data_IF_095827773102
#
_entry.id   IF_095827773102
#
_cell.length_a   1.000
_cell.length_b   1.000
_cell.length_c   1.000
_cell.angle_alpha   90.00
_cell.angle_beta   90.00
_cell.angle_gamma   90.00
#
_symmetry.space_group_name_H-M   'P 1'
#
loop_
_entity.id
_entity.type
_entity.pdbx_description
1 polymer ?
#
# COMPACT_ATOMS: atom_id res chain seq x y z
N UNK A 1 40.56 -8.04 -20.56
CA UNK A 1 40.93 -6.91 -21.35
C UNK A 1 39.62 -6.13 -21.48
N UNK A 2 38.82 -6.60 -22.15
CA UNK A 2 37.61 -5.88 -22.77
C UNK A 2 36.74 -4.95 -21.47
N UNK A 3 37.24 -5.50 -20.06
CA UNK A 3 36.42 -5.14 -18.62
C UNK A 3 37.40 -3.69 -18.57
N UNK A 4 38.62 -4.38 -18.57
CA UNK A 4 39.56 -2.95 -18.13
C UNK A 4 39.47 -1.36 -19.30
N UNK A 5 39.54 -2.32 -20.67
CA UNK A 5 39.45 -1.38 -21.67
C UNK A 5 38.09 -0.12 -21.59
N UNK A 6 36.90 -0.37 -20.98
CA UNK A 6 36.21 -0.15 -20.51
C UNK A 6 36.43 1.23 -19.68
N UNK A 7 36.65 0.65 -18.81
CA UNK A 7 37.12 1.36 -18.09
C UNK A 7 37.93 2.46 -18.34
N UNK A 8 39.32 2.07 -18.62
CA UNK A 8 39.93 3.17 -19.30
C UNK A 8 39.70 3.61 -20.16
N UNK A 9 37.90 3.52 -21.15
CA UNK A 9 37.75 4.16 -22.31
C UNK A 9 36.94 5.34 -21.84
N UNK A 10 35.97 5.24 -20.49
CA UNK A 10 34.93 5.57 -20.53
C UNK A 10 34.86 5.92 -19.00
N UNK A 11 35.80 5.59 -17.80
CA UNK A 11 35.69 5.93 -16.24
C UNK A 11 36.02 7.29 -16.06
N UNK A 12 35.31 8.47 -16.49
CA UNK A 12 35.08 9.60 -16.17
C UNK A 12 34.34 9.68 -14.87
N UNK A 13 34.92 10.60 -13.58
CA UNK A 13 34.20 10.84 -12.64
C UNK A 13 33.90 12.28 -12.50
N UNK A 14 32.68 12.55 -12.97
CA UNK A 14 32.62 13.93 -13.04
C UNK A 14 31.03 14.08 -12.66
N UNK A 15 30.25 14.40 -12.37
CA UNK A 15 28.49 14.63 -11.87
C UNK A 15 28.48 14.27 -9.91
N UNK A 16 27.37 14.51 -9.10
CA UNK A 16 26.65 14.58 -8.03
C UNK A 16 27.41 13.15 -7.45
N UNK A 17 27.00 11.26 -8.57
CA UNK A 17 27.28 10.79 -7.80
C UNK A 17 28.59 10.31 -7.48
N UNK A 18 28.83 8.88 -6.37
CA UNK A 18 29.83 8.66 -6.16
C UNK A 18 30.83 8.09 -7.45
N UNK A 19 32.18 8.21 -7.14
CA UNK A 19 33.02 7.75 -8.12
C UNK A 19 33.26 6.69 -8.58
N UNK A 20 32.76 5.29 -7.68
CA UNK A 20 32.55 4.12 -8.19
C UNK A 20 31.22 4.15 -8.67
N UNK A 21 30.01 4.44 -8.45
CA UNK A 21 29.40 4.46 -9.50
C UNK A 21 29.31 4.83 -10.82
N UNK A 22 29.79 6.14 -10.78
CA UNK A 22 30.36 6.94 -12.11
C UNK A 22 31.23 5.81 -12.98
N UNK A 23 31.91 5.12 -12.46
CA UNK A 23 33.08 4.74 -13.01
C UNK A 23 32.57 2.95 -13.90
N UNK A 24 31.47 2.93 -13.00
CA UNK A 24 30.96 0.94 -13.52
C UNK A 24 29.93 2.03 -14.27
N UNK A 25 29.08 2.92 -13.57
CA UNK A 25 27.49 2.89 -14.85
C UNK A 25 28.27 3.32 -16.18
N UNK A 26 29.60 4.38 -16.58
CA UNK A 26 30.37 4.27 -17.87
C UNK A 26 30.85 3.46 -18.46
N UNK A 27 31.39 2.42 -17.74
CA UNK A 27 32.05 1.04 -18.09
C UNK A 27 31.08 0.67 -18.70
N UNK A 28 29.75 -0.06 -18.06
CA UNK A 28 28.75 -0.77 -18.24
C UNK A 28 27.74 -0.16 -19.48
N UNK A 29 28.09 1.23 -19.51
CA UNK A 29 27.41 1.64 -20.60
C UNK A 29 28.21 1.02 -21.93
N UNK A 30 29.30 1.55 -22.24
CA UNK A 30 30.42 1.35 -23.03
C UNK A 30 30.40 -0.32 -22.99
N UNK A 31 30.76 -1.11 -22.48
CA UNK A 31 30.21 -2.23 -22.65
C UNK A 31 28.75 -3.20 -23.25
N UNK A 32 27.83 -2.37 -23.16
CA UNK A 32 26.37 -2.39 -23.06
C UNK A 32 26.33 -2.20 -24.79
N UNK A 33 27.04 -0.68 -24.92
CA UNK A 33 26.47 -0.50 -26.40
C UNK A 33 27.80 -1.33 -27.56
N UNK A 34 29.08 -1.73 -26.96
CA UNK A 34 28.92 -3.19 -28.30
C UNK A 34 28.68 -4.08 -28.13
N UNK A 35 27.43 -4.26 -28.20
CA UNK A 35 26.97 -5.34 -28.28
C UNK A 35 26.25 -5.76 -29.73
N UNK A 36 26.43 -4.63 -30.54
CA UNK A 36 26.33 -4.90 -31.83
C UNK A 36 27.54 -4.72 -32.15
N UNK A 37 27.65 -5.64 -33.51
CA UNK A 37 28.67 -6.53 -33.72
C UNK A 37 29.34 -5.29 -34.72
N UNK A 38 30.98 -5.00 -34.39
CA UNK A 38 32.20 -5.34 -35.05
C UNK A 38 33.34 -5.68 -34.11
N UNK A 39 33.93 -6.78 -34.87
CA UNK A 39 35.29 -7.23 -33.75
C UNK A 39 36.10 -6.02 -34.74
N UNK A 40 36.17 -4.76 -34.09
CA UNK A 40 37.42 -3.95 -34.43
C UNK A 40 38.64 -4.68 -33.85
N UNK A 41 39.61 -5.52 -34.99
CA UNK A 41 40.83 -6.10 -35.08
C UNK A 41 41.41 -4.76 -34.75
N UNK A 42 41.52 -3.55 -34.82
CA UNK A 42 42.47 -2.29 -34.69
C UNK A 42 42.06 -1.59 -33.08
N UNK A 43 43.49 -1.51 -32.72
CA UNK A 43 44.03 -0.65 -31.17
C UNK A 43 43.18 0.65 -30.94
N UNK A 44 41.45 0.33 -30.39
CA UNK A 44 40.64 1.36 -30.30
C UNK A 44 41.68 1.62 -28.52
N UNK A 45 42.32 3.43 -29.32
CA UNK A 45 43.33 4.11 -28.30
C UNK A 45 42.01 4.32 -26.85
N UNK A 46 42.87 3.80 -25.63
CA UNK A 46 42.01 3.88 -24.77
C UNK A 46 42.74 5.57 -24.23
N UNK A 47 41.00 6.05 -23.92
CA UNK A 47 41.61 7.91 -23.42
C UNK A 47 42.46 7.75 -22.22
N UNK A 48 42.71 7.01 -21.32
CA UNK A 48 43.47 6.46 -20.30
C UNK A 48 44.27 5.39 -21.03
N UNK A 49 45.63 5.89 -20.70
CA UNK A 49 47.15 4.92 -20.83
C UNK A 49 46.89 3.57 -19.93
N UNK A 50 46.77 3.95 -18.76
CA UNK A 50 46.52 3.14 -17.66
C UNK A 50 45.40 3.58 -16.82
N UNK A 51 45.52 2.81 -15.28
CA UNK A 51 44.43 3.08 -14.25
C UNK A 51 44.56 4.55 -13.48
N UNK A 52 45.92 4.16 -13.39
CA UNK A 52 47.13 5.53 -12.82
C UNK A 52 46.44 6.73 -13.37
N UNK A 53 46.49 6.94 -14.52
CA UNK A 53 46.37 8.31 -15.95
C UNK A 53 44.41 8.87 -15.10
N UNK A 54 44.06 7.55 -14.94
CA UNK A 54 42.38 8.05 -14.98
C UNK A 54 42.45 8.48 -13.26
N UNK A 55 43.02 7.72 -12.62
CA UNK A 55 42.89 7.93 -10.89
C UNK A 55 43.69 9.49 -11.26
N UNK A 56 45.13 9.74 -11.41
CA UNK A 56 45.58 11.29 -11.45
C UNK A 56 43.76 12.07 -11.95
N UNK A 57 43.89 11.84 -13.16
CA UNK A 57 42.89 12.44 -13.60
C UNK A 57 41.60 13.22 -12.71
N UNK A 58 40.87 11.91 -12.78
CA UNK A 58 39.54 12.15 -11.88
C UNK A 58 40.03 12.84 -10.61
N UNK A 59 40.88 12.66 -9.44
CA UNK A 59 41.11 13.71 -8.76
C UNK A 59 41.85 14.74 -9.05
N UNK A 60 42.29 14.82 -9.65
CA UNK A 60 42.41 16.65 -10.86
C UNK A 60 41.15 17.08 -10.79
N UNK A 61 40.28 16.34 -11.66
CA UNK A 61 38.86 16.73 -11.71
C UNK A 61 38.30 17.42 -10.18
N UNK A 62 38.19 16.45 -9.46
CA UNK A 62 37.12 16.44 -8.09
C UNK A 62 38.27 18.16 -7.10
N UNK A 63 39.61 17.37 -7.16
CA UNK A 63 40.35 18.96 -6.58
C UNK A 63 39.52 20.00 -7.55
N UNK A 64 39.99 20.33 -8.45
CA UNK A 64 39.56 21.17 -9.11
C UNK A 64 37.61 21.95 -9.23
N UNK A 65 36.85 20.71 -8.67
CA UNK A 65 35.69 20.90 -8.68
C UNK A 65 35.63 21.77 -7.35
N UNK A 66 36.09 21.42 -6.11
CA UNK A 66 36.38 21.84 -4.92
C UNK A 66 36.88 23.31 -4.30
N UNK A 67 38.41 23.21 -5.33
CA UNK A 67 38.51 24.66 -5.43
C UNK A 67 37.58 25.93 -6.27
N UNK A 68 36.45 25.32 -6.74
CA UNK A 68 35.37 26.23 -7.44
C UNK A 68 34.78 26.66 -6.01
N UNK A 69 34.37 25.54 -5.18
CA UNK A 69 33.42 25.76 -4.42
C UNK A 69 34.19 26.52 -3.09
N UNK A 70 35.36 26.33 -3.14
CA UNK A 70 36.26 27.23 -1.88
C UNK A 70 37.60 27.42 -2.53
N UNK A 71 37.56 28.36 -2.84
CA UNK A 71 38.71 29.05 -3.78
C UNK A 71 40.17 29.17 -3.02
N UNK A 72 39.61 29.33 -1.72
CA UNK A 72 41.05 29.56 -0.68
C UNK A 72 41.63 27.82 -0.10
N UNK A 73 41.00 27.23 -0.64
CA UNK A 73 41.57 25.58 -0.59
C UNK A 73 42.98 25.29 -1.05
N UNK A 74 44.01 24.79 -0.37
CA UNK A 74 44.62 24.39 -1.00
C UNK A 74 44.75 23.56 -1.56
N UNK A 75 45.70 22.65 -2.85
CA UNK A 75 45.59 21.38 -3.76
C UNK A 75 45.68 20.49 -2.43
N UNK A 76 46.72 20.38 -1.45
CA UNK A 76 46.46 19.59 -0.24
C UNK A 76 45.36 19.36 0.61
N UNK A 77 44.74 20.14 0.78
CA UNK A 77 43.22 20.39 1.49
C UNK A 77 42.30 20.01 0.96
N UNK A 78 41.93 20.17 0.00
CA UNK A 78 41.13 19.26 -1.27
C UNK A 78 41.22 18.07 -1.35
N UNK A 79 42.87 17.91 -1.34
CA UNK A 79 42.86 16.11 -1.44
C UNK A 79 42.39 15.81 0.06
N UNK A 80 42.41 16.11 1.22
CA UNK A 80 42.09 15.77 2.39
C UNK A 80 40.70 15.85 2.98
N UNK A 81 39.75 17.24 2.54
CA UNK A 81 38.12 17.05 2.39
C UNK A 81 38.02 15.38 1.54
N UNK A 82 38.67 15.10 0.57
CA UNK A 82 37.66 14.03 -0.26
C UNK A 82 38.09 12.64 0.61
N UNK A 83 39.69 12.31 0.73
CA UNK A 83 40.14 11.26 1.82
C UNK A 83 39.25 11.41 2.79
N UNK A 84 38.54 12.51 3.82
CA UNK A 84 37.56 12.33 4.81
C UNK A 84 36.20 11.97 4.64
N UNK A 85 35.53 12.25 2.97
CA UNK A 85 34.35 11.87 2.58
C UNK A 85 34.30 11.11 1.88
N UNK A 86 35.21 10.21 1.34
CA UNK A 86 35.22 8.64 0.40
C UNK A 86 34.80 9.10 -0.72
N UNK A 87 35.90 10.44 -1.21
CA UNK A 87 35.63 11.21 -2.19
C UNK A 87 34.82 11.35 -2.64
N UNK A 88 33.92 11.78 -2.01
CA UNK A 88 32.53 12.79 -2.44
C UNK A 88 32.66 14.12 -2.19
N UNK A 89 32.68 14.46 -3.56
CA UNK A 89 33.08 15.88 -3.59
C UNK A 89 31.77 16.89 -2.68
N UNK A 90 30.55 16.28 -2.79
CA UNK A 90 29.27 17.25 -1.89
C UNK A 90 29.70 17.27 -0.82
N UNK A 91 30.19 16.15 -0.22
CA UNK A 91 30.17 16.06 1.33
C UNK A 91 31.55 17.03 1.57
N UNK A 92 32.52 16.58 0.74
CA UNK A 92 33.84 17.20 1.05
C UNK A 92 33.78 18.75 0.91
N UNK A 93 32.94 19.23 0.22
CA UNK A 93 32.76 20.66 0.01
C UNK A 93 32.25 21.56 1.31
N UNK A 94 31.88 20.56 2.42
CA UNK A 94 30.69 20.91 3.43
C UNK A 94 32.02 20.63 4.54
N UNK A 95 33.29 20.32 4.02
CA UNK A 95 33.85 20.04 5.39
C UNK A 95 34.60 21.13 5.64
N UNK A 96 34.86 22.39 7.19
CA UNK A 96 35.35 22.97 7.43
C UNK A 96 36.55 22.36 7.99
N UNK A 97 37.98 23.16 7.34
CA UNK A 97 39.33 22.84 7.25
C UNK A 97 39.63 23.95 8.18
N UNK A 98 40.57 24.20 9.53
CA UNK A 98 40.40 25.83 10.17
C UNK A 98 41.73 26.44 9.04
N UNK A 99 41.11 27.30 8.89
CA UNK A 99 42.20 28.72 7.75
C UNK A 99 43.15 28.39 8.49
N UNK A 100 44.04 27.81 8.20
CA UNK A 100 46.04 28.46 8.48
C UNK A 100 46.03 29.18 7.52
N UNK A 101 46.39 30.81 7.81
CA UNK A 101 46.50 31.80 7.57
C UNK A 101 48.13 31.63 6.19
N UNK A 102 48.63 32.51 4.84
CA UNK A 102 49.24 32.64 4.37
C UNK A 102 50.38 32.15 4.71
N UNK A 103 51.14 31.38 4.32
CA UNK A 103 52.55 30.96 4.43
C UNK A 103 53.15 31.36 3.48
N UNK A 104 53.73 32.43 2.73
CA UNK A 104 54.69 32.74 1.66
C UNK A 104 55.97 31.30 1.71
N UNK A 105 56.01 30.49 0.73
CA UNK A 105 57.82 30.20 0.65
C UNK A 105 57.80 28.68 0.79
N UNK A 106 58.05 28.08 0.10
CA UNK A 106 59.01 26.63 -0.23
C UNK A 106 58.37 25.44 0.42
N UNK A 107 57.64 24.51 -0.58
CA UNK A 107 58.31 23.47 -0.86
C UNK A 107 57.98 22.33 0.24
N UNK A 108 57.17 22.31 1.45
CA UNK A 108 56.47 21.35 1.95
C UNK A 108 55.30 21.63 2.66
N UNK A 109 54.06 20.19 2.00
CA UNK A 109 53.00 20.45 2.79
C UNK A 109 52.71 18.81 2.58
N UNK A 110 51.84 18.42 3.78
CA UNK A 110 51.09 19.15 5.16
C UNK A 110 51.83 18.64 6.53
N UNK A 111 52.42 19.13 7.35
CA UNK A 111 52.71 19.33 8.86
C UNK A 111 50.86 19.69 8.84
N UNK A 112 49.91 19.56 8.38
CA UNK A 112 48.34 19.60 8.76
C UNK A 112 47.52 19.19 9.93
N UNK A 113 48.20 18.20 10.38
CA UNK A 113 47.48 17.15 11.57
C UNK A 113 48.69 17.58 12.69
N UNK A 114 48.57 17.51 13.75
CA UNK A 114 49.12 17.65 14.80
C UNK A 114 49.25 16.09 15.28
N UNK A 115 49.31 15.37 14.49
CA UNK A 115 48.95 14.03 14.62
C UNK A 115 50.26 13.66 15.94
N UNK A 116 50.52 13.44 17.20
CA UNK A 116 51.36 12.67 17.74
C UNK A 116 52.31 12.31 17.33
N UNK A 117 53.87 11.83 16.95
CA UNK A 117 54.33 10.80 16.77
C UNK A 117 54.32 8.79 16.79
N UNK A 118 52.84 8.37 17.59
CA UNK A 118 52.44 7.09 17.40
C UNK A 118 51.32 7.42 16.26
N UNK A 119 50.48 8.24 16.36
CA UNK A 119 49.36 8.33 15.24
C UNK A 119 50.06 8.75 13.89
N UNK A 120 51.57 9.08 13.30
CA UNK A 120 52.40 9.01 12.01
C UNK A 120 52.55 7.65 11.87
N UNK A 121 53.32 7.17 13.19
CA UNK A 121 53.69 5.51 13.04
C UNK A 121 52.29 4.31 12.52
N UNK A 122 51.59 4.65 13.15
CA UNK A 122 50.25 3.66 13.14
C UNK A 122 49.86 4.27 11.45
N UNK A 123 49.87 5.38 10.76
CA UNK A 123 49.13 5.50 9.92
C UNK A 123 50.33 5.24 8.88
N UNK A 124 51.42 5.58 8.95
CA UNK A 124 52.82 4.72 7.84
C UNK A 124 52.64 3.06 8.16
N UNK A 125 51.86 2.62 8.55
CA UNK A 125 51.84 0.98 9.19
C UNK A 125 50.78 0.44 8.75
N UNK A 126 49.82 1.68 8.79
CA UNK A 126 48.23 1.40 7.83
C UNK A 126 48.80 1.45 6.66
N UNK A 127 49.26 2.29 6.17
CA UNK A 127 49.71 2.61 4.58
C UNK A 127 50.28 1.84 4.25
N UNK A 128 51.39 0.97 4.97
CA UNK A 128 52.12 -0.29 4.23
C UNK A 128 51.16 -1.30 4.87
N UNK A 129 50.33 -1.75 5.17
CA UNK A 129 49.46 -3.09 5.30
C UNK A 129 48.57 -2.81 4.71
N UNK A 130 48.02 -1.72 4.38
CA UNK A 130 46.89 -1.65 2.92
C UNK A 130 47.80 -1.71 1.17
N UNK A 131 48.95 -1.19 1.05
CA UNK A 131 49.88 -1.57 0.28
C UNK A 131 50.21 -3.08 0.43
N UNK A 132 50.29 -3.99 0.86
CA UNK A 132 50.80 -5.14 1.24
C UNK A 132 49.39 -5.63 1.15
N UNK A 133 48.47 -5.15 1.19
CA UNK A 133 46.96 -6.07 1.32
C UNK A 133 46.89 -5.64 -0.50
N UNK A 134 46.89 -4.90 -0.79
CA UNK A 134 46.98 -4.60 -2.08
C UNK A 134 47.78 -5.22 -3.64
N UNK A 135 48.62 -5.57 -3.01
CA UNK A 135 50.19 -6.11 -3.58
C UNK A 135 49.90 -7.78 -3.52
N UNK A 136 49.07 -7.88 -2.52
CA UNK A 136 48.40 -9.24 -2.37
C UNK A 136 47.30 -9.86 -3.03
N UNK A 137 46.42 -8.73 -3.43
CA UNK A 137 45.41 -9.01 -4.06
C UNK A 137 45.44 -8.80 -5.43
N UNK A 138 46.64 -7.93 -6.02
CA UNK A 138 46.85 -7.95 -7.23
C UNK A 138 47.64 -9.08 -7.73
N UNK A 139 48.25 -10.05 -7.00
CA UNK A 139 49.15 -11.04 -7.30
C UNK A 139 48.43 -12.30 -6.93
N UNK A 140 47.45 -12.20 -7.14
CA UNK A 140 46.30 -13.66 -6.75
C UNK A 140 45.43 -13.65 -8.19
N UNK A 141 45.71 -15.21 -8.54
CA UNK A 141 45.12 -15.49 -9.72
C UNK A 141 43.76 -14.95 -10.07
N UNK A 142 43.71 -14.04 -11.01
CA UNK A 142 42.50 -13.51 -11.39
C UNK A 142 41.16 -14.30 -11.43
N UNK A 143 41.81 -15.20 -12.19
CA UNK A 143 40.50 -16.27 -12.21
C UNK A 143 39.86 -16.87 -11.32
N UNK A 144 40.01 -16.92 -9.97
CA UNK A 144 40.07 -17.30 -8.92
C UNK A 144 38.47 -16.36 -8.17
N UNK A 145 39.34 -14.54 -8.30
CA UNK A 145 38.27 -13.58 -8.07
C UNK A 145 37.02 -13.14 -9.01
N UNK A 146 37.26 -13.65 -10.13
CA UNK A 146 36.11 -13.19 -11.48
C UNK A 146 35.56 -14.10 -11.16
N UNK A 147 35.35 -15.28 -10.94
CA UNK A 147 34.79 -16.55 -10.36
C UNK A 147 33.50 -16.58 -9.33
N UNK A 148 34.22 -15.91 -8.14
CA UNK A 148 33.48 -15.05 -7.12
C UNK A 148 32.71 -14.05 -7.30
N UNK A 149 33.36 -13.12 -8.17
CA UNK A 149 32.27 -11.67 -8.48
C UNK A 149 31.13 -12.19 -9.48
N UNK A 150 31.55 -13.14 -10.32
CA UNK A 150 30.40 -13.91 -11.10
C UNK A 150 29.12 -14.41 -10.23
N UNK A 151 29.48 -14.79 -9.52
CA UNK A 151 29.21 -15.56 -7.99
C UNK A 151 27.85 -14.82 -7.65
N UNK A 152 28.39 -13.26 -6.94
CA UNK A 152 27.87 -12.75 -6.37
C UNK A 152 26.99 -12.04 -7.28
N UNK A 153 27.41 -11.26 -8.38
CA UNK A 153 26.70 -10.91 -9.27
C UNK A 153 25.12 -11.64 -9.55
N UNK A 154 25.76 -12.98 -9.96
CA UNK A 154 24.30 -13.78 -9.66
C UNK A 154 23.71 -13.96 -8.75
N UNK A 155 24.13 -13.97 -8.10
CA UNK A 155 23.38 -13.73 -7.09
C UNK A 155 22.57 -12.68 -6.07
N UNK A 156 22.73 -11.43 -6.82
CA UNK A 156 22.46 -9.81 -6.11
C UNK A 156 21.37 -10.03 -7.64
N UNK A 157 21.35 -10.31 -8.93
CA UNK A 157 20.29 -10.68 -9.76
C UNK A 157 19.01 -11.56 -9.70
N UNK A 158 19.63 -13.25 -8.57
CA UNK A 158 18.31 -13.17 -8.36
C UNK A 158 17.71 -13.17 -7.44
N UNK A 159 18.78 -12.32 -5.97
CA UNK A 159 17.47 -11.65 -4.96
C UNK A 159 16.90 -10.48 -5.41
N UNK A 160 17.52 -9.76 -6.65
CA UNK A 160 16.31 -8.65 -7.00
C UNK A 160 15.38 -9.00 -8.21
N UNK A 161 15.30 -10.08 -8.49
CA UNK A 161 14.43 -10.81 -9.22
C UNK A 161 12.96 -11.15 -8.11
N UNK A 162 13.65 -11.80 -7.10
CA UNK A 162 12.66 -12.42 -5.95
C UNK A 162 12.19 -11.41 -5.03
N UNK A 163 12.49 -10.05 -4.81
CA UNK A 163 11.88 -9.27 -4.34
C UNK A 163 11.25 -8.42 -5.67
N UNK A 164 11.15 -8.42 -6.92
CA UNK A 164 10.19 -7.78 -7.38
C UNK A 164 8.59 -8.82 -7.62
N UNK A 165 9.11 -10.32 -7.82
CA UNK A 165 8.12 -11.04 -7.79
C UNK A 165 7.04 -11.18 -5.78
N UNK A 166 8.15 -10.80 -5.40
CA UNK A 166 7.38 -10.92 -3.60
C UNK A 166 6.95 -9.67 -3.68
N UNK A 167 6.72 -8.48 -4.38
CA UNK A 167 6.49 -6.90 -4.08
C UNK A 167 4.87 -7.56 -5.42
N UNK A 168 5.39 -8.45 -6.72
CA UNK A 168 4.21 -8.45 -7.20
C UNK A 168 3.10 -9.06 -6.90
N UNK A 169 3.34 -10.35 -6.07
CA UNK A 169 2.77 -11.05 -5.75
C UNK A 169 1.98 -10.57 -4.35
N UNK A 170 2.47 -10.14 -3.79
CA UNK A 170 1.86 -9.05 -2.70
C UNK A 170 0.78 -8.04 -2.92
N UNK A 171 1.21 -7.25 -3.64
CA UNK A 171 0.14 -6.22 -4.52
C UNK A 171 -0.88 -6.94 -5.19
N UNK A 172 -0.63 -8.04 -5.88
CA UNK A 172 -2.17 -8.96 -6.07
C UNK A 172 -2.83 -9.13 -5.30
N UNK A 173 -2.20 -10.09 -4.16
CA UNK A 173 -3.17 -10.20 -3.45
C UNK A 173 -3.90 -9.46 -2.69
N UNK A 174 -3.59 -8.13 -2.01
CA UNK A 174 -3.77 -6.86 -1.58
C UNK A 174 -5.12 -6.79 -2.17
N UNK A 175 -4.91 -6.66 -3.82
CA UNK A 175 -6.17 -6.00 -4.32
C UNK A 175 -7.45 -7.26 -4.49
N UNK A 176 -7.00 -8.45 -4.33
CA UNK A 176 -7.54 -9.27 -4.48
C UNK A 176 -8.45 -9.55 -2.98
N UNK A 177 -7.87 -8.76 -2.10
CA UNK A 177 -8.46 -9.08 -0.79
C UNK A 177 -9.23 -7.71 -0.96
N UNK A 178 -8.76 -6.63 -1.63
CA UNK A 178 -9.57 -5.48 -1.75
C UNK A 178 -11.09 -5.39 -2.30
N UNK A 179 -10.78 -6.29 -3.46
CA UNK A 179 -11.97 -6.64 -4.57
C UNK A 179 -12.79 -7.42 -3.51
N UNK A 180 -12.46 -8.42 -2.80
CA UNK A 180 -13.28 -9.17 -1.74
C UNK A 180 -13.94 -8.51 -0.85
N UNK A 181 -13.85 -7.58 -0.20
CA UNK A 181 -14.43 -6.85 0.76
C UNK A 181 -15.32 -5.67 -0.08
N UNK A 182 -15.04 -5.08 -0.91
CA UNK A 182 -15.81 -4.40 -2.18
C UNK A 182 -17.10 -4.89 -2.24
N UNK A 183 -16.61 -6.43 -2.95
CA UNK A 183 -17.94 -7.26 -3.29
C UNK A 183 -19.16 -7.34 -1.78
N UNK A 184 -18.61 -8.37 -0.45
CA UNK A 184 -19.19 -8.01 0.43
C UNK A 184 -19.71 -7.07 1.08
N UNK A 185 -19.28 -5.85 0.88
CA UNK A 185 -19.99 -4.33 1.31
C UNK A 185 -21.27 -3.89 -0.06
N UNK A 186 -21.06 -4.37 -0.51
CA UNK A 186 -22.08 -4.19 -1.73
C UNK A 186 -23.01 -5.36 -1.66
N UNK A 187 -22.93 -6.84 -1.28
CA UNK A 187 -24.10 -7.45 -0.43
C UNK A 187 -24.78 -6.97 0.48
N UNK A 188 -24.00 -6.47 1.50
CA UNK A 188 -24.27 -6.01 2.48
C UNK A 188 -25.19 -4.89 2.67
N UNK A 189 -24.42 -4.06 1.59
CA UNK A 189 -26.05 -2.49 1.80
C UNK A 189 -27.14 -3.32 0.88
N UNK A 190 -27.36 -4.18 -0.15
CA UNK A 190 -28.77 -4.91 -0.72
C UNK A 190 -29.32 -5.90 0.53
N UNK A 191 -28.47 -6.41 1.26
CA UNK A 191 -29.20 -6.80 2.67
C UNK A 191 -30.20 -6.07 3.48
N UNK A 192 -29.24 -4.69 3.66
CA UNK A 192 -29.76 -3.82 4.42
C UNK A 192 -31.21 -3.00 4.02
N UNK A 193 -31.00 -2.90 2.19
CA UNK A 193 -31.73 -2.40 1.71
C UNK A 193 -33.22 -3.44 1.69
N UNK A 194 -33.26 -4.61 1.85
CA UNK A 194 -34.22 -5.47 2.14
C UNK A 194 -34.87 -6.36 3.11
N UNK A 195 -34.09 -5.90 4.26
CA UNK A 195 -34.33 -5.86 5.87
C UNK A 195 -34.96 -4.23 6.11
N UNK A 196 -34.98 -3.09 5.24
CA UNK A 196 -35.63 -2.28 5.50
C UNK A 196 -36.94 -2.41 4.25
N UNK A 197 -36.70 -3.26 3.62
CA UNK A 197 -38.19 -3.20 2.62
C UNK A 197 -39.47 -4.11 3.88
N UNK A 198 -38.66 -5.30 4.38
CA UNK A 198 -39.11 -6.20 5.38
C UNK A 198 -39.97 -5.26 5.97
N UNK A 199 -39.56 -4.18 6.71
CA UNK A 199 -39.88 -3.82 8.02
C UNK A 199 -41.30 -2.87 7.28
N UNK A 200 -41.14 -2.25 6.45
CA UNK A 200 -41.77 -0.57 5.78
C UNK A 200 -43.59 -2.22 5.21
N UNK A 201 -43.07 -3.21 4.75
CA UNK A 201 -44.14 -4.79 4.48
C UNK A 201 -44.85 -4.58 5.77
N UNK A 202 -44.20 -5.36 6.75
CA UNK A 202 -44.44 -5.73 8.10
C UNK A 202 -45.64 -4.59 8.80
N UNK A 203 -45.11 -3.51 8.79
CA UNK A 203 -45.66 -2.31 9.25
C UNK A 203 -47.05 -1.95 8.37
N UNK A 204 -47.45 -2.36 7.09
CA UNK A 204 -48.38 -2.04 6.65
C UNK A 204 -49.31 -3.15 6.94
N UNK A 205 -48.89 -4.26 7.21
CA UNK A 205 -49.29 -5.54 7.13
C UNK A 205 -50.33 -5.65 8.51
N UNK A 206 -49.26 -5.20 9.63
CA UNK A 206 -49.89 -4.94 10.83
C UNK A 206 -51.11 -3.90 10.96
N UNK A 207 -50.82 -2.83 10.25
CA UNK A 207 -51.85 -1.63 10.26
C UNK A 207 -52.96 -2.24 9.46
N UNK A 208 -52.87 -2.89 8.00
CA UNK A 208 -54.28 -3.16 7.60
C UNK A 208 -54.92 -4.63 8.83
N UNK A 209 -53.95 -5.21 9.83
CA UNK A 209 -54.62 -5.88 10.44
C UNK A 209 -55.42 -5.85 11.65
N UNK A 210 -54.72 -4.26 12.11
CA UNK A 210 -55.86 -3.70 13.03
C UNK A 210 -56.41 -3.17 12.48
N UNK A 211 -57.08 -2.35 10.98
CA UNK A 211 -57.87 -2.06 10.56
C UNK A 211 -59.32 -3.14 10.21
N UNK A 212 -58.94 -4.11 10.31
CA UNK A 212 -59.76 -5.25 9.69
C UNK A 212 -60.24 -5.91 11.24
N UNK A 213 -59.58 -6.20 12.23
CA UNK A 213 -59.72 -6.32 14.02
C UNK A 213 -60.62 -5.21 14.37
N UNK A 214 -60.16 -4.12 14.00
CA UNK A 214 -61.32 -2.91 14.73
C UNK A 214 -62.75 -2.90 13.70
N UNK A 215 -62.68 -3.15 12.88
CA UNK A 215 -63.91 -3.25 11.96
C UNK A 215 -64.60 -4.71 12.62
N UNK A 216 -64.13 -5.65 12.76
CA UNK A 216 -65.07 -7.18 12.99
C UNK A 216 -65.52 -6.61 14.97
N UNK A 217 -64.54 -5.95 15.59
CA UNK A 217 -65.43 -5.70 16.95
C UNK A 217 -66.23 -4.52 16.72
N UNK A 218 -66.70 -3.62 15.74
CA UNK A 218 -67.37 -2.66 15.95
C UNK A 218 -68.77 -3.41 14.94
N UNK A 219 -68.55 -4.23 14.21
CA UNK A 219 -69.42 -5.26 13.62
C UNK A 219 -70.42 -6.15 14.96
N UNK A 220 -69.38 -6.91 15.71
CA UNK A 220 -69.96 -7.69 16.66
C UNK A 220 -70.31 -6.93 18.00
N UNK A 221 -70.08 -5.86 18.05
CA UNK A 221 -70.72 -4.86 19.09
C UNK A 221 -72.26 -4.76 18.61
N UNK A 222 -72.37 -4.05 17.24
CA UNK A 222 -73.85 -3.68 16.47
C UNK A 222 -74.72 -5.27 16.62
N UNK A 223 -74.00 -6.38 16.59
CA UNK A 223 -74.71 -7.80 15.96
C UNK A 223 -75.34 -7.76 17.94
N UNK A 224 -74.56 -7.70 18.87
CA UNK A 224 -74.77 -7.88 20.08
C UNK A 224 -76.05 -7.02 20.87
N UNK A 225 -76.32 -5.46 19.65
CA UNK A 225 -77.10 -4.92 20.39
C UNK A 225 -78.63 -5.40 19.11
N UNK A 226 -78.11 -6.00 18.03
CA UNK A 226 -79.32 -5.85 17.54
C UNK A 226 -80.18 -7.47 17.53
N UNK A 227 -79.15 -8.45 18.72
CA UNK A 227 -79.39 -9.95 19.26
C UNK A 227 -80.35 -9.56 20.26
N UNK A 228 -80.12 -8.46 20.85
CA UNK A 228 -80.66 -8.12 21.80
C UNK A 228 -82.02 -7.21 21.65
N UNK A 229 -82.31 -7.51 20.92
CA UNK A 229 -83.64 -6.60 20.12
C UNK A 229 -84.68 -7.48 19.45
N UNK A 230 -83.84 -8.18 19.18
CA UNK A 230 -84.71 -9.59 18.35
C UNK A 230 -84.94 -10.61 19.62
N UNK A 231 -84.32 -10.78 20.83
CA UNK A 231 -84.71 -11.08 22.01
C UNK A 231 -85.79 -10.44 22.63
N UNK A 232 -86.01 -9.59 22.60
CA UNK A 232 -87.63 -8.78 22.96
C UNK A 232 -88.28 -8.75 22.19
N UNK A 233 -88.01 -8.89 20.62
CA UNK A 233 -89.28 -9.04 19.90
C UNK A 233 -89.59 -10.38 19.80
N UNK A 234 -88.80 -11.40 20.39
CA UNK A 234 -89.39 -12.98 20.49
C UNK A 234 -90.01 -12.96 21.71
N UNK A 235 -89.78 -12.43 22.61
CA UNK A 235 -91.28 -12.44 23.47
C UNK A 235 -92.20 -11.44 23.58
N UNK A 236 -92.45 -10.59 22.85
CA UNK A 236 -93.50 -9.80 22.64
C UNK A 236 -94.18 -11.03 21.52
N UNK A 237 -93.60 -11.44 20.90
CA UNK A 237 -94.01 -12.29 19.98
C UNK A 237 -94.75 -13.38 20.62
N UNK A 238 -94.36 -14.16 21.31
CA UNK A 238 -94.52 -15.23 22.03
C UNK A 238 -96.01 -14.88 23.12
N UNK A 239 -96.19 -13.63 23.53
CA UNK A 239 -97.05 -13.28 24.30
C UNK A 239 -97.86 -12.81 23.36
N UNK A 240 -98.18 -12.59 21.91
CA UNK A 240 -98.94 -12.00 21.36
C UNK A 240 -99.60 -13.33 20.81
N UNK A 241 -98.81 -14.78 20.68
CA UNK A 241 -99.16 -15.95 20.12
C UNK A 241 -99.98 -16.54 21.04
N UNK A 242 -99.65 -16.05 22.71
CA UNK A 242 -100.72 -17.14 23.50
C UNK A 242 -102.48 -16.59 23.77
N UNK A 243 -101.73 -15.05 23.77
CA UNK A 243 -103.07 -14.02 23.33
C UNK A 243 -104.30 -14.62 22.44
N UNK A 244 -103.39 -14.80 21.65
CA UNK A 244 -104.09 -14.94 19.80
C UNK A 244 -104.43 -16.94 20.37
N UNK A 245 -103.52 -17.74 20.78
CA UNK A 245 -104.06 -18.97 21.08
C UNK A 245 -105.70 -19.28 22.11
N UNK A 246 -105.42 -18.39 23.02
CA UNK A 246 -106.51 -18.16 24.23
C UNK A 246 -107.61 -17.62 23.81
N UNK A 247 -107.97 -16.49 22.57
CA UNK A 247 -108.92 -16.01 21.66
C UNK A 247 -109.54 -17.07 21.14
N UNK A 248 -108.62 -17.57 20.20
CA UNK A 248 -109.02 -18.89 19.29
C UNK A 248 -109.84 -19.95 20.09
N UNK A 249 -109.46 -20.71 20.91
CA UNK A 249 -110.22 -21.23 22.27
C UNK A 249 -111.24 -20.73 22.90
N UNK A 250 -111.29 -19.39 23.18
CA UNK A 250 -112.80 -18.95 23.65
C UNK A 250 -113.56 -18.87 22.65
N UNK A 251 -112.95 -18.57 20.94
CA UNK A 251 -114.17 -18.74 20.05
C UNK A 251 -114.68 -19.96 20.16
N UNK A 252 -113.87 -21.01 20.49
CA UNK A 252 -114.38 -22.31 20.18
C UNK A 252 -115.32 -22.22 21.07
N UNK A 253 -115.08 -22.41 22.36
CA UNK A 253 -115.65 -22.35 23.49
C UNK A 253 -117.28 -21.62 23.59
N UNK A 254 -116.99 -20.34 23.13
CA UNK A 254 -118.39 -20.02 23.19
C UNK A 254 -119.51 -20.79 21.78
N UNK A 255 -119.03 -21.19 20.71
CA UNK A 255 -119.21 -21.77 19.90
C UNK A 255 -120.03 -23.43 19.88
N UNK A 256 -118.85 -24.03 21.40
CA UNK A 256 -119.81 -25.18 21.26
C UNK A 256 -120.84 -25.00 22.57
N UNK A 257 -120.55 -23.71 23.53
CA UNK A 257 -121.53 -23.70 24.08
C UNK A 257 -122.67 -23.14 23.66
N UNK A 258 -123.29 -22.48 22.14
CA UNK A 258 -124.27 -22.34 21.11
C UNK A 258 -124.77 -23.99 20.70
N UNK A 259 -123.80 -24.69 20.32
CA UNK A 259 -124.38 -25.82 20.28
C UNK A 259 -124.84 -26.83 20.55
N UNK A 260 -124.20 -26.94 22.35
CA UNK A 260 -124.16 -27.49 23.46
C UNK A 260 -126.14 -27.32 23.94
N UNK A 261 -126.49 -26.46 23.61
CA UNK A 261 -128.18 -26.10 24.03
C UNK A 261 -128.85 -26.15 22.82
N UNK A 262 -129.17 -27.37 23.34
CA UNK A 262 -130.90 -28.07 22.68
C UNK A 262 -131.63 -28.07 23.83
N UNK A 263 -132.93 -27.66 24.08
CA UNK A 263 -134.33 -28.15 24.59
C UNK A 263 -134.18 -27.34 25.66
N UNK A 264 -134.63 -26.31 26.34
CA UNK A 264 -135.56 -25.79 27.00
C UNK A 264 -136.52 -24.46 26.55
N UNK A 265 -137.74 -24.95 25.87
CA UNK A 265 -138.54 -23.94 25.21
C UNK A 265 -139.42 -24.54 24.38
#
# INVERSE_FOLDING_TARGET
>A
MRRLRAVLSNGYCYGGTDVLNNILDNSLTHLKGSSNGEEDEDGSKTVFADLRQLVEYSLAGMVYLLKQVKPNLSKGDAMCCLLMSELDVGKASTIDIPTSGKVDGDGDCPRRFNLTPPMKCLLRENVAAFAAGYRASKNAPEKGKDDALIGLLRQVQDLKRQVKERREWAQKKAMQAAQKVSDELAELQSLRSEREENLRLKKGKQSGEESTVKRISEMESDLRKVSSHVDKAGMIARRLENENAVIRAEIEASKLSESESPRLA
#
